data_IF_338459100784
#
_entry.id   IF_338459100784
#
_cell.length_a   1.000
_cell.length_b   1.000
_cell.length_c   1.000
_cell.angle_alpha   90.00
_cell.angle_beta   90.00
_cell.angle_gamma   90.00
#
_symmetry.space_group_name_H-M   'P 1'
#
loop_
_entity.id
_entity.type
_entity.pdbx_description
1 polymer ?
#
# COMPACT_ATOMS: atom_id res chain seq x y z
N UNK A 1 4.92 -23.92 5.61
CA UNK A 1 5.52 -23.48 3.97
C UNK A 1 6.62 -23.96 3.89
N UNK A 2 6.33 -25.15 2.88
CA UNK A 2 7.79 -26.03 1.87
C UNK A 2 8.20 -24.84 1.24
N UNK A 3 9.50 -24.69 1.16
CA UNK A 3 10.52 -23.94 0.57
C UNK A 3 10.68 -24.21 -1.10
N UNK A 4 10.50 -25.15 -1.27
CA UNK A 4 10.92 -26.27 -2.32
C UNK A 4 9.59 -26.09 -3.32
N UNK A 5 8.59 -25.79 -2.79
CA UNK A 5 7.28 -26.08 -3.47
C UNK A 5 7.17 -24.76 -4.67
N UNK A 6 8.19 -23.28 -3.79
CA UNK A 6 8.24 -22.09 -4.51
C UNK A 6 9.23 -22.52 -6.06
N UNK A 7 9.98 -23.19 -5.90
CA UNK A 7 11.02 -23.58 -7.54
C UNK A 7 10.86 -23.14 -8.40
N UNK A 8 9.65 -23.67 -8.79
CA UNK A 8 9.27 -23.51 -10.26
C UNK A 8 8.88 -22.05 -10.60
N UNK A 9 8.15 -21.44 -9.41
CA UNK A 9 7.63 -20.07 -9.63
C UNK A 9 8.48 -18.88 -8.55
N UNK A 10 9.62 -19.15 -8.48
CA UNK A 10 10.59 -18.29 -8.32
C UNK A 10 11.70 -18.49 -9.89
N UNK A 11 12.02 -19.14 -10.82
CA UNK A 11 12.54 -19.32 -11.98
C UNK A 11 12.11 -18.70 -12.66
N UNK A 12 10.15 -18.80 -12.86
CA UNK A 12 9.49 -17.66 -13.38
C UNK A 12 9.61 -16.32 -12.95
N UNK A 13 9.35 -15.93 -11.48
CA UNK A 13 9.56 -14.62 -11.34
C UNK A 13 10.63 -13.89 -11.57
N UNK A 14 12.03 -14.57 -11.67
CA UNK A 14 13.26 -14.34 -11.97
C UNK A 14 13.20 -13.41 -13.46
N UNK A 15 12.33 -14.40 -14.48
CA UNK A 15 12.18 -14.26 -15.65
C UNK A 15 11.60 -12.98 -15.90
N UNK A 16 10.18 -12.20 -14.78
CA UNK A 16 9.66 -11.23 -14.84
C UNK A 16 10.35 -10.29 -14.18
N UNK A 17 10.87 -10.48 -13.42
CA UNK A 17 11.90 -9.36 -12.66
C UNK A 17 12.88 -8.31 -14.02
N UNK A 18 13.56 -9.46 -14.72
CA UNK A 18 14.23 -8.41 -15.64
C UNK A 18 13.29 -7.49 -16.78
N UNK A 19 11.24 -7.62 -16.86
CA UNK A 19 10.76 -6.59 -16.86
C UNK A 19 10.18 -5.67 -16.87
N UNK A 20 10.93 -5.40 -15.31
CA UNK A 20 10.73 -4.22 -14.45
C UNK A 20 11.20 -3.04 -15.44
N UNK A 21 10.58 -1.76 -14.76
CA UNK A 21 10.88 -0.66 -15.33
C UNK A 21 12.06 -0.07 -14.76
N UNK A 22 12.98 0.11 -15.88
CA UNK A 22 14.69 0.58 -15.25
C UNK A 22 14.44 2.34 -14.58
N UNK A 23 15.46 2.31 -13.75
CA UNK A 23 15.84 3.91 -13.89
C UNK A 23 15.67 4.85 -15.03
N UNK A 24 16.67 3.88 -16.15
CA UNK A 24 16.47 5.05 -16.99
C UNK A 24 15.47 5.60 -18.43
N UNK A 25 14.64 4.42 -18.18
CA UNK A 25 13.15 4.06 -18.60
C UNK A 25 12.18 5.16 -17.44
N UNK A 26 12.38 5.03 -16.19
CA UNK A 26 11.45 5.97 -15.74
C UNK A 26 11.77 7.44 -16.14
N UNK A 27 13.25 7.74 -16.24
CA UNK A 27 13.90 9.37 -16.35
C UNK A 27 13.21 9.47 -18.03
N UNK A 28 13.22 8.93 -19.14
CA UNK A 28 12.63 8.96 -20.10
C UNK A 28 11.39 9.54 -19.94
N UNK A 29 10.78 9.10 -19.26
CA UNK A 29 8.69 9.35 -19.16
C UNK A 29 8.74 10.75 -18.15
N UNK A 30 9.97 10.99 -17.35
CA UNK A 30 9.88 12.42 -16.51
C UNK A 30 10.10 13.40 -17.87
N UNK A 31 11.15 13.32 -18.30
CA UNK A 31 11.59 14.41 -19.67
C UNK A 31 10.59 14.34 -20.70
N UNK A 32 9.76 13.45 -20.42
CA UNK A 32 8.55 13.00 -21.82
C UNK A 32 8.08 14.36 -21.70
N UNK A 33 7.51 15.40 -23.18
CA UNK A 33 6.44 16.49 -23.18
C UNK A 33 5.29 16.46 -23.17
N UNK A 34 4.39 15.27 -22.77
CA UNK A 34 3.08 14.97 -22.55
C UNK A 34 2.89 13.48 -21.63
N UNK A 35 1.71 13.41 -21.80
CA UNK A 35 1.03 12.08 -21.20
C UNK A 35 1.33 11.02 -22.11
N UNK A 36 0.81 11.41 -23.15
CA UNK A 36 1.01 11.01 -24.68
C UNK A 36 2.25 10.24 -24.90
N UNK A 37 3.06 10.71 -24.64
CA UNK A 37 4.52 10.73 -25.17
C UNK A 37 5.02 9.46 -24.23
N UNK A 38 4.69 9.90 -22.78
CA UNK A 38 4.45 8.53 -22.03
C UNK A 38 4.07 7.49 -21.84
N UNK A 39 2.76 7.40 -22.58
CA UNK A 39 2.39 6.57 -23.25
C UNK A 39 3.03 5.52 -24.13
N UNK A 40 4.06 6.21 -25.21
CA UNK A 40 3.98 5.75 -25.86
C UNK A 40 5.49 5.10 -25.69
N UNK A 41 6.14 5.57 -24.73
CA UNK A 41 7.36 5.12 -24.00
C UNK A 41 6.88 3.32 -22.87
N UNK A 42 5.72 3.58 -22.35
CA UNK A 42 5.44 2.65 -21.76
C UNK A 42 4.51 1.26 -23.15
N UNK A 43 4.31 1.69 -24.13
CA UNK A 43 3.97 0.68 -25.34
C UNK A 43 5.00 0.06 -25.47
N UNK A 44 6.25 0.58 -25.17
CA UNK A 44 7.57 -0.14 -25.63
C UNK A 44 7.90 -1.57 -24.10
N UNK A 45 6.94 -1.39 -23.83
CA UNK A 45 7.33 -2.16 -22.33
C UNK A 45 6.25 -3.49 -22.37
N UNK A 46 6.25 -3.99 -21.08
CA UNK A 46 5.13 -4.93 -20.85
C UNK A 46 3.84 -4.75 -20.01
N UNK A 47 3.60 -3.06 -20.13
CA UNK A 47 2.27 -3.07 -19.83
C UNK A 47 1.37 -2.65 -21.63
N UNK A 48 2.19 -2.59 -22.51
CA UNK A 48 1.65 -2.63 -23.74
C UNK A 48 0.38 -3.86 -23.93
N UNK A 49 0.42 -4.93 -23.14
CA UNK A 49 -0.60 -6.24 -23.34
C UNK A 49 -1.63 -6.07 -22.51
N UNK A 50 -1.65 -4.70 -21.65
CA UNK A 50 -2.87 -4.10 -20.87
C UNK A 50 -3.12 -2.98 -21.31
N UNK A 51 -2.92 -2.63 -22.28
CA UNK A 51 -2.81 -1.00 -23.51
C UNK A 51 -4.26 -1.36 -24.54
N UNK A 52 -5.19 -0.53 -23.74
CA UNK A 52 -6.51 -0.50 -24.88
C UNK A 52 -5.99 0.44 -26.24
N UNK A 53 -6.82 -0.28 -27.47
CA UNK A 53 -6.35 0.68 -28.65
C UNK A 53 -6.63 2.09 -29.04
N UNK A 54 -6.96 2.33 -28.22
CA UNK A 54 -7.36 4.16 -27.80
C UNK A 54 -7.04 4.64 -26.82
N UNK A 55 -6.07 5.71 -26.39
CA UNK A 55 -6.48 6.43 -25.36
C UNK A 55 -6.30 7.68 -25.20
N UNK A 56 -7.16 8.23 -24.19
CA UNK A 56 -6.69 9.55 -23.71
C UNK A 56 -6.12 9.54 -22.43
N UNK A 57 -5.42 10.39 -22.19
CA UNK A 57 -4.60 11.11 -21.27
C UNK A 57 -5.31 10.27 -19.81
N UNK A 58 -6.44 10.78 -19.68
CA UNK A 58 -7.35 10.78 -18.61
C UNK A 58 -7.63 9.02 -18.16
N UNK A 59 -7.05 8.31 -19.15
CA UNK A 59 -7.58 6.32 -18.83
C UNK A 59 -6.30 5.79 -18.48
N UNK A 60 -4.90 6.58 -18.02
CA UNK A 60 -3.73 6.58 -17.41
C UNK A 60 -4.05 5.28 -16.14
N UNK A 61 -5.28 5.63 -15.40
CA UNK A 61 -5.83 4.66 -13.97
C UNK A 61 -6.18 2.90 -14.70
N UNK A 62 -6.83 2.82 -15.64
CA UNK A 62 -7.18 2.26 -16.23
C UNK A 62 -5.98 1.06 -16.67
N UNK A 63 -5.30 1.57 -17.26
CA UNK A 63 -3.75 0.87 -17.33
C UNK A 63 -3.00 0.43 -16.58
N UNK A 64 -3.29 1.18 -15.68
CA UNK A 64 -2.14 0.78 -14.02
C UNK A 64 -3.22 -0.35 -13.71
N UNK A 65 -4.22 -0.16 -13.07
CA UNK A 65 -5.65 -1.11 -12.92
C UNK A 65 -5.30 -2.40 -13.58
N UNK A 66 -5.38 -2.22 -14.96
CA UNK A 66 -5.45 -3.71 -15.58
C UNK A 66 -3.91 -4.52 -15.95
N UNK A 67 -2.95 -3.60 -16.05
CA UNK A 67 -1.87 -4.55 -15.06
C UNK A 67 -1.69 -4.94 -14.08
N UNK A 68 -1.90 -4.23 -12.52
CA UNK A 68 -2.09 -4.64 -11.44
C UNK A 68 -2.64 -6.33 -11.21
N UNK A 69 -4.02 -5.97 -12.17
CA UNK A 69 -5.04 -7.29 -12.08
C UNK A 69 -4.39 -8.48 -12.42
N UNK A 70 -3.77 -8.17 -13.47
CA UNK A 70 -2.59 -9.20 -14.42
C UNK A 70 -1.58 -9.68 -13.84
N UNK A 71 -0.70 -8.42 -13.18
CA UNK A 71 0.32 -8.98 -11.81
C UNK A 71 -0.35 -10.04 -10.62
N UNK A 72 -1.32 -9.78 -10.09
CA UNK A 72 -1.77 -10.34 -8.84
C UNK A 72 -2.17 -12.23 -9.74
N UNK A 73 -3.26 -11.71 -10.40
CA UNK A 73 -3.60 -13.10 -11.37
C UNK A 73 -2.72 -14.06 -11.50
N UNK A 74 -1.71 -13.52 -12.16
CA UNK A 74 -0.42 -14.08 -12.23
C UNK A 74 0.53 -14.64 -11.27
N UNK A 75 0.80 -13.73 -10.24
CA UNK A 75 1.06 -14.08 -8.93
C UNK A 75 0.58 -15.31 -8.48
N UNK A 76 -0.86 -15.31 -8.30
CA UNK A 76 -1.46 -16.40 -7.65
C UNK A 76 -1.86 -17.44 -8.26
N UNK A 77 -1.52 -17.72 -9.51
CA UNK A 77 -1.54 -18.84 -10.18
C UNK A 77 0.34 -19.22 -10.49
N UNK A 78 1.24 -18.50 -10.05
CA UNK A 78 2.41 -19.01 -9.72
C UNK A 78 2.86 -19.78 -8.40
N UNK A 79 2.48 -18.57 -7.38
CA UNK A 79 2.68 -19.32 -5.72
C UNK A 79 1.38 -20.88 -5.41
N UNK A 80 2.98 -20.97 -4.97
CA UNK A 80 2.14 -22.51 -4.40
C UNK A 80 1.60 -22.55 -3.19
N UNK A 81 1.21 -21.16 -2.31
CA UNK A 81 0.34 -20.54 -1.35
C UNK A 81 -0.21 -19.63 -1.34
N UNK A 82 -1.59 -19.70 -1.38
CA UNK A 82 -2.16 -17.97 -1.44
C UNK A 82 -1.77 -16.99 -0.58
N UNK A 83 -1.13 -16.84 0.54
CA UNK A 83 -1.25 -16.16 1.35
C UNK A 83 -0.23 -15.98 1.30
N UNK A 84 0.94 -15.34 0.35
CA UNK A 84 1.62 -14.61 -0.31
C UNK A 84 1.62 -14.08 -1.06
N UNK A 85 0.43 -14.33 -1.88
CA UNK A 85 -0.02 -12.86 -3.18
C UNK A 85 -1.40 -12.46 -1.91
N UNK A 86 -1.86 -12.82 -0.92
CA UNK A 86 -3.28 -12.06 -0.04
C UNK A 86 -2.23 -10.91 1.00
N UNK A 87 -1.20 -11.45 1.36
CA UNK A 87 -0.15 -10.50 2.10
C UNK A 87 -0.54 -8.96 1.37
N UNK A 88 -0.39 -9.34 0.14
CA UNK A 88 -0.46 -7.57 -0.86
C UNK A 88 -1.99 -7.39 -0.69
N UNK A 89 -2.55 -8.29 -1.42
CA UNK A 89 -3.92 -8.30 -1.73
C UNK A 89 -5.32 -7.61 -1.04
N UNK A 90 -5.02 -8.12 0.61
CA UNK A 90 -5.75 -7.77 1.59
C UNK A 90 -5.97 -6.09 1.73
N UNK A 91 -5.14 -5.12 1.75
CA UNK A 91 -5.60 -3.77 1.43
C UNK A 91 -6.26 -3.78 0.33
N UNK A 92 -6.40 -4.12 -0.98
CA UNK A 92 -7.78 -3.75 -1.81
C UNK A 92 -8.93 -4.34 -0.98
N UNK A 93 -9.37 -5.46 -0.34
CA UNK A 93 -10.49 -5.75 0.77
C UNK A 93 -10.62 -4.69 1.22
N UNK A 94 -9.84 -3.90 2.50
CA UNK A 94 -10.57 -3.39 3.35
C UNK A 94 -10.63 -2.10 2.66
N UNK A 95 -9.84 -1.77 1.33
CA UNK A 95 -10.31 0.01 0.57
C UNK A 95 -11.88 -0.54 0.26
N UNK A 96 -12.49 -1.81 -0.03
CA UNK A 96 -13.55 -1.77 -0.69
C UNK A 96 -14.43 -1.93 0.34
N UNK A 97 -14.30 -2.56 1.30
CA UNK A 97 -14.90 -2.48 2.84
C UNK A 97 -15.08 -1.22 3.18
N UNK A 98 -14.18 0.04 3.75
CA UNK A 98 -14.42 1.28 4.04
C UNK A 98 -14.94 2.14 3.17
N UNK A 99 -15.40 1.93 1.94
CA UNK A 99 -16.02 2.53 0.32
C UNK A 99 -17.29 1.99 0.70
N UNK A 100 -17.52 0.43 1.02
CA UNK A 100 -19.04 0.34 1.15
C UNK A 100 -19.53 0.82 2.60
N UNK A 101 -19.09 0.69 2.93
CA UNK A 101 -19.62 1.46 4.98
C UNK A 101 -19.89 2.57 4.69
N UNK A 102 -18.98 3.46 3.91
CA UNK A 102 -19.28 4.90 3.67
C UNK A 102 -20.39 5.13 2.87
N UNK A 103 -20.51 4.13 1.79
CA UNK A 103 -20.94 4.44 0.71
C UNK A 103 -22.98 4.30 1.91
N UNK A 104 -23.03 3.51 2.63
CA UNK A 104 -24.29 3.52 3.22
C UNK A 104 -24.32 4.12 4.17
N UNK A 105 -23.14 4.72 4.63
CA UNK A 105 -23.42 5.74 5.95
C UNK A 105 -23.77 6.96 5.72
N UNK A 106 -23.10 7.54 3.99
CA UNK A 106 -23.35 8.74 3.70
C UNK A 106 -24.29 8.74 2.76
N UNK A 107 -24.94 7.79 2.46
CA UNK A 107 -26.15 7.69 1.31
C UNK A 107 -25.45 8.24 -0.01
N UNK A 108 -24.49 7.93 -0.62
CA UNK A 108 -23.97 8.45 -1.94
C UNK A 108 -23.29 7.39 -2.20
N UNK A 109 -23.75 7.20 -3.88
CA UNK A 109 -22.89 6.25 -4.91
C UNK A 109 -21.54 6.43 -4.86
N UNK A 110 -20.92 5.23 -4.44
CA UNK A 110 -19.42 5.82 -4.04
C UNK A 110 -18.85 4.09 -5.41
N UNK A 111 -19.40 3.32 -6.18
CA UNK A 111 -19.30 2.30 -7.02
C UNK A 111 -18.08 2.30 -7.35
N UNK A 112 -17.40 3.43 -8.09
CA UNK A 112 -16.91 3.78 -9.31
C UNK A 112 -15.05 4.02 -8.52
N UNK A 113 -15.34 3.86 -7.10
CA UNK A 113 -13.85 3.67 -6.12
C UNK A 113 -13.50 2.65 -5.67
N UNK A 114 -14.39 1.42 -6.21
CA UNK A 114 -14.00 0.15 -5.54
C UNK A 114 -12.93 -0.80 -6.78
N UNK A 115 -12.17 -1.01 -6.35
CA UNK A 115 -10.67 -1.69 -6.73
C UNK A 115 -11.34 -3.41 -6.94
N UNK A 116 -11.65 -3.75 -8.12
CA UNK A 116 -11.87 -5.13 -8.34
C UNK A 116 -10.30 -5.97 -8.19
N UNK A 117 -10.38 -6.34 -7.00
CA UNK A 117 -9.05 -7.21 -6.69
C UNK A 117 -8.95 -6.99 -4.71
N UNK A 118 -8.53 -8.01 -4.29
CA UNK A 118 -8.91 -9.00 -3.14
C UNK A 118 -8.71 -10.02 -2.87
N UNK A 119 -8.47 -10.85 -1.83
CA UNK A 119 -8.48 -11.76 -1.48
C UNK A 119 -10.11 -13.00 -1.58
N UNK A 120 -11.02 -11.88 -1.89
CA UNK A 120 -12.44 -12.74 -1.59
C UNK A 120 -13.10 -12.12 -3.01
N UNK A 121 -14.41 -12.63 -2.66
CA UNK A 121 -15.59 -12.18 -3.96
C UNK A 121 -15.86 -10.63 -3.17
N UNK A 122 -15.66 -9.63 -3.66
CA UNK A 122 -15.95 -8.48 -3.21
C UNK A 122 -17.39 -8.38 -3.63
N UNK A 123 -18.16 -8.27 -4.83
CA UNK A 123 -19.74 -8.69 -4.55
C UNK A 123 -20.39 -8.91 -4.13
N UNK A 124 -20.04 -10.66 -3.62
CA UNK A 124 -20.51 -11.25 -2.54
C UNK A 124 -20.66 -10.99 -1.33
N UNK A 125 -19.40 -10.01 -1.05
CA UNK A 125 -19.53 -9.47 0.67
C UNK A 125 -20.46 -7.95 0.53
N UNK A 126 -20.43 -7.47 -0.41
CA UNK A 126 -21.37 -6.09 -0.65
C UNK A 126 -22.86 -6.45 -1.00
N UNK A 127 -23.06 -7.97 -1.49
CA UNK A 127 -24.97 -8.20 -1.30
C UNK A 127 -25.28 -8.21 -0.30
N UNK A 128 -24.35 -9.30 0.58
CA UNK A 128 -24.66 -9.96 1.87
C UNK A 128 -24.60 -8.38 2.79
N UNK A 129 -23.52 -7.55 2.96
CA UNK A 129 -23.36 -6.48 3.68
C UNK A 129 -24.94 -5.02 3.45
N UNK A 130 -25.53 -5.20 2.64
CA UNK A 130 -26.41 -4.43 2.05
C UNK A 130 -27.92 -5.29 2.42
N UNK A 131 -27.56 -6.83 1.92
CA UNK A 131 -28.86 -6.96 2.34
C UNK A 131 -29.40 -7.50 4.16
N UNK A 132 -28.07 -7.25 4.71
CA UNK A 132 -27.74 -7.33 6.57
C UNK A 132 -27.74 -8.51 7.04
N UNK A 133 -27.08 -9.52 5.59
CA UNK A 133 -26.94 -10.72 6.22
C UNK A 133 -25.72 -11.18 5.78
N UNK A 134 -24.89 -11.53 6.97
CA UNK A 134 -23.30 -11.34 6.60
C UNK A 134 -23.23 -12.96 7.16
N UNK A 135 -23.84 -13.72 7.41
CA UNK A 135 -23.73 -15.10 8.19
C UNK A 135 -22.25 -16.04 7.08
N UNK A 136 -22.12 -15.69 6.20
CA UNK A 136 -21.38 -16.57 4.64
C UNK A 136 -20.17 -15.63 4.23
N UNK A 137 -20.15 -14.23 5.27
CA UNK A 137 -18.83 -13.80 4.73
C UNK A 137 -17.98 -14.07 5.90
N UNK A 138 -16.31 -13.92 5.34
CA UNK A 138 -15.57 -14.27 6.51
C UNK A 138 -15.36 -13.70 7.88
N UNK A 139 -14.89 -13.69 9.04
CA UNK A 139 -15.56 -13.64 10.38
C UNK A 139 -14.52 -12.20 10.59
N UNK A 140 -13.37 -12.11 9.76
CA UNK A 140 -12.73 -10.83 9.68
C UNK A 140 -13.40 -10.01 9.52
N UNK A 141 -13.55 -9.94 8.60
CA UNK A 141 -14.39 -9.16 7.23
C UNK A 141 -15.62 -8.86 7.91
N UNK A 142 -16.68 -9.44 8.62
CA UNK A 142 -17.90 -9.37 9.03
C UNK A 142 -17.83 -8.72 10.38
N UNK A 143 -16.94 -8.92 11.46
CA UNK A 143 -16.46 -8.26 12.44
C UNK A 143 -16.03 -6.66 11.94
N UNK A 144 -15.19 -6.47 10.96
CA UNK A 144 -14.91 -5.23 10.69
C UNK A 144 -15.82 -4.29 10.08
N UNK A 145 -16.88 -4.45 9.68
CA UNK A 145 -17.91 -4.27 9.00
C UNK A 145 -18.90 -3.84 10.03
N UNK A 146 -19.39 -4.83 10.91
CA UNK A 146 -20.42 -4.72 12.01
C UNK A 146 -19.61 -3.52 13.08
N UNK A 147 -18.02 -3.76 13.38
CA UNK A 147 -17.61 -2.46 13.95
C UNK A 147 -17.84 -1.37 13.85
N UNK A 148 -17.44 -1.29 12.28
CA UNK A 148 -17.33 0.26 12.00
C UNK A 148 -19.04 0.89 11.50
N UNK A 149 -19.63 0.00 11.50
CA UNK A 149 -21.00 0.11 11.38
C UNK A 149 -21.71 1.13 12.50
N UNK A 150 -21.28 -0.10 13.74
CA UNK A 150 -21.76 0.70 15.15
C UNK A 150 -21.51 1.60 15.66
N UNK A 151 -20.26 1.95 15.63
CA UNK A 151 -19.38 3.03 15.98
C UNK A 151 -19.54 4.07 15.27
N UNK A 152 -20.26 4.22 13.76
CA UNK A 152 -20.83 5.14 13.09
C UNK A 152 -22.14 5.62 13.85
N UNK A 153 -22.81 4.44 13.41
CA UNK A 153 -24.27 4.49 14.38
C UNK A 153 -24.70 5.67 15.28
N UNK A 154 -23.51 5.59 16.26
CA UNK A 154 -23.65 5.71 17.49
C UNK A 154 -22.70 7.39 17.51
N UNK A 155 -21.97 7.67 16.95
CA UNK A 155 -21.00 8.69 17.04
C UNK A 155 -21.01 9.64 15.92
N UNK A 156 -21.46 9.06 14.79
CA UNK A 156 -21.47 10.16 13.37
C UNK A 156 -21.21 10.79 12.67
N UNK A 157 -19.31 10.16 13.01
CA UNK A 157 -17.91 10.45 12.48
C UNK A 157 -17.86 9.87 11.39
N UNK A 158 -17.74 9.82 9.92
CA UNK A 158 -16.80 9.19 8.98
C UNK A 158 -15.48 8.96 9.31
N UNK A 159 -14.61 9.86 10.14
CA UNK A 159 -13.29 9.46 9.98
C UNK A 159 -12.98 8.26 11.23
N UNK A 160 -13.85 7.69 11.95
CA UNK A 160 -13.74 6.92 12.62
C UNK A 160 -14.20 5.70 11.62
N UNK A 161 -15.09 5.14 10.46
CA UNK A 161 -15.16 4.23 9.79
C UNK A 161 -13.45 4.12 9.27
N UNK A 162 -12.58 4.86 8.31
CA UNK A 162 -11.35 4.52 8.25
C UNK A 162 -10.15 4.10 9.34
N UNK A 163 -10.64 4.89 10.66
CA UNK A 163 -9.22 4.24 12.20
C UNK A 163 -9.97 2.85 12.06
N UNK A 164 -11.17 2.43 12.42
CA UNK A 164 -11.91 0.72 12.75
C UNK A 164 -11.38 0.05 11.85
N UNK A 165 -11.67 0.20 10.21
CA UNK A 165 -11.26 -0.63 9.39
C UNK A 165 -9.86 -0.87 9.16
N UNK A 166 -9.09 0.44 9.28
CA UNK A 166 -7.38 0.42 9.48
C UNK A 166 -6.87 -0.49 10.17
N UNK A 167 -8.20 -0.69 11.60
CA UNK A 167 -7.47 -1.43 12.67
C UNK A 167 -7.84 -3.03 12.32
N UNK A 168 -8.34 -3.32 11.76
CA UNK A 168 -8.94 -4.53 11.33
C UNK A 168 -8.09 -5.09 10.09
N UNK A 169 -7.67 -4.35 9.40
CA UNK A 169 -6.85 -4.53 8.39
C UNK A 169 -5.26 -4.59 8.79
N UNK A 170 -4.64 -3.45 9.94
CA UNK A 170 -3.42 -3.98 10.02
C UNK A 170 -3.52 -5.51 10.97
N UNK A 171 -4.23 -5.48 12.08
CA UNK A 171 -4.62 -6.62 12.74
C UNK A 171 -4.16 -8.01 11.79
N UNK A 172 -5.78 -8.13 10.84
CA UNK A 172 -5.60 -9.45 9.76
C UNK A 172 -4.25 -9.54 8.89
N UNK A 173 -3.42 -8.57 8.85
CA UNK A 173 -2.41 -8.24 7.78
C UNK A 173 -0.96 -8.89 8.68
N UNK A 174 -1.09 -8.45 10.04
CA UNK A 174 0.16 -8.79 11.04
C UNK A 174 -0.03 -10.04 10.55
N UNK A 175 -1.45 -11.10 11.39
CA UNK A 175 -1.85 -12.53 11.86
C UNK A 175 -1.36 -13.69 10.10
N UNK A 176 -1.56 -12.69 9.52
CA UNK A 176 -1.36 -13.38 7.91
C UNK A 176 0.25 -13.76 8.07
N UNK A 177 0.58 -12.38 7.62
CA UNK A 177 2.48 -12.58 8.00
C UNK A 177 2.94 -13.24 9.09
N UNK A 178 2.65 -13.45 10.26
CA UNK A 178 2.91 -14.39 11.30
C UNK A 178 2.73 -16.23 10.61
N UNK A 179 1.32 -16.20 10.05
CA UNK A 179 0.91 -17.21 9.86
C UNK A 179 1.98 -18.42 8.82
N UNK A 180 2.52 -17.36 8.07
CA UNK A 180 4.14 -17.66 6.95
C UNK A 180 5.45 -18.00 7.78
N UNK A 181 5.50 -17.74 9.08
CA UNK A 181 7.10 -18.07 9.45
C UNK A 181 7.58 -17.55 8.64
N UNK A 182 8.01 -16.32 7.85
CA UNK A 182 8.77 -15.75 6.70
C UNK A 182 9.60 -14.81 7.46
N UNK A 183 10.59 -14.08 7.86
CA UNK A 183 10.78 -13.02 8.70
C UNK A 183 10.56 -11.95 7.96
N UNK A 184 10.75 -12.06 6.31
CA UNK A 184 10.60 -11.09 5.79
C UNK A 184 9.48 -10.22 5.88
N UNK A 185 8.13 -11.43 5.76
CA UNK A 185 7.04 -10.73 5.92
C UNK A 185 6.47 -10.35 7.05
N UNK A 186 7.39 -10.87 8.51
CA UNK A 186 6.45 -10.61 9.37
C UNK A 186 7.29 -8.81 9.84
N UNK A 187 8.68 -8.89 9.20
CA UNK A 187 9.40 -7.43 9.34
C UNK A 187 8.38 -6.41 8.45
N UNK A 188 8.30 -7.13 7.37
CA UNK A 188 7.93 -5.94 6.58
C UNK A 188 6.16 -4.98 7.07
N UNK A 189 5.46 -6.16 7.33
CA UNK A 189 4.48 -5.81 7.91
C UNK A 189 4.47 -4.59 9.29
N UNK A 190 5.57 -5.12 10.47
CA UNK A 190 5.59 -4.41 11.55
C UNK A 190 6.28 -3.03 11.38
N UNK A 191 7.27 -3.03 10.31
CA UNK A 191 7.70 -1.95 9.96
C UNK A 191 6.77 -1.38 9.34
N UNK A 192 5.83 -1.10 8.36
CA UNK A 192 4.77 -1.13 7.83
C UNK A 192 3.91 -0.38 8.67
N UNK A 193 3.51 -0.86 9.90
CA UNK A 193 2.44 -0.43 11.38
C UNK A 193 3.38 0.70 11.63
N UNK A 194 4.10 0.51 11.94
CA UNK A 194 5.17 1.85 12.84
C UNK A 194 5.20 2.63 11.55
N UNK A 195 5.47 2.87 10.85
CA UNK A 195 5.43 4.19 9.68
C UNK A 195 3.78 4.16 9.61
N UNK A 196 3.00 3.64 9.99
CA UNK A 196 1.81 4.14 9.45
C UNK A 196 1.41 4.78 10.92
N UNK A 197 2.06 4.23 12.00
CA UNK A 197 1.85 5.00 13.36
C UNK A 197 2.52 6.38 13.38
N UNK A 198 3.42 6.79 13.21
CA UNK A 198 4.09 7.94 13.07
C UNK A 198 3.61 8.85 12.08
N UNK A 199 3.64 8.02 10.44
CA UNK A 199 2.81 9.24 9.91
C UNK A 199 0.80 9.53 10.47
N UNK A 200 0.53 8.59 11.41
CA UNK A 200 -0.93 9.34 12.04
C UNK A 200 -0.37 10.16 12.92
N UNK A 201 0.62 9.78 13.91
CA UNK A 201 0.97 10.43 14.97
C UNK A 201 1.07 12.09 14.45
N UNK A 202 1.82 12.48 13.35
CA UNK A 202 2.47 13.49 12.67
C UNK A 202 1.17 14.43 12.34
N UNK A 203 -0.05 13.81 11.41
CA UNK A 203 -1.24 13.92 10.89
C UNK A 203 -2.13 14.71 12.49
N UNK A 204 -2.20 13.62 13.05
CA UNK A 204 -3.25 14.09 14.16
C UNK A 204 -2.95 15.31 15.06
N UNK A 205 -0.89 15.45 15.40
CA UNK A 205 -0.22 16.58 16.11
C UNK A 205 -0.73 17.67 15.05
N UNK A 206 -0.79 17.58 14.15
CA UNK A 206 -0.67 18.95 13.06
C UNK A 206 -2.48 19.37 12.79
N UNK A 207 -3.16 18.22 12.99
CA UNK A 207 -4.72 18.35 13.57
C UNK A 207 -5.06 18.97 15.03
N UNK A 208 -4.25 19.06 15.98
CA UNK A 208 -4.11 19.43 17.15
C UNK A 208 -5.13 18.36 17.95
N UNK A 209 -4.97 16.83 17.92
CA UNK A 209 -5.88 16.33 18.56
C UNK A 209 -5.23 15.69 19.27
N UNK A 210 -6.12 15.49 20.50
CA UNK A 210 -5.77 15.03 22.07
C UNK A 210 -5.37 13.67 22.42
N UNK A 211 -4.44 13.11 23.15
CA UNK A 211 -3.60 12.15 23.26
C UNK A 211 -4.80 10.89 23.43
N UNK A 212 -6.15 10.95 23.63
CA UNK A 212 -7.04 9.82 23.96
C UNK A 212 -7.40 9.30 22.42
N UNK A 213 -7.43 10.18 21.65
CA UNK A 213 -7.75 10.37 19.99
C UNK A 213 -6.41 9.28 19.20
N UNK A 214 -5.25 10.18 19.31
CA UNK A 214 -4.40 9.18 18.75
C UNK A 214 -4.14 8.26 19.62
N UNK A 215 -4.47 7.43 21.05
CA UNK A 215 -3.96 6.09 21.29
C UNK A 215 -5.52 5.59 20.81
N UNK A 216 -6.12 6.02 20.66
CA UNK A 216 -7.72 5.34 19.28
C UNK A 216 -7.22 5.13 18.00
N UNK A 217 -6.21 6.37 17.56
CA UNK A 217 -6.12 5.75 16.13
C UNK A 217 -5.17 4.76 15.54
N UNK A 218 -4.35 4.92 17.14
CA UNK A 218 -2.51 4.30 16.65
C UNK A 218 -3.20 2.18 16.57
N UNK A 219 -2.39 1.67 15.71
CA UNK A 219 -2.10 0.12 15.38
C UNK A 219 -1.66 -0.44 16.61
N UNK A 220 -2.03 -1.42 16.69
CA UNK A 220 -1.22 -2.52 17.23
C UNK A 220 -0.28 -3.29 16.50
N UNK A 221 0.87 -4.37 17.05
CA UNK A 221 1.90 -5.39 16.27
C UNK A 221 3.00 -4.48 15.77
N UNK A 222 3.11 -3.32 15.60
CA UNK A 222 4.20 -2.27 14.90
C UNK A 222 5.57 -3.03 16.30
N UNK A 223 7.02 -3.05 15.94
CA UNK A 223 7.71 -3.41 16.91
C UNK A 223 8.29 -2.19 17.98
N UNK A 224 7.41 -0.95 17.76
CA UNK A 224 7.15 0.25 18.71
C UNK A 224 6.04 -0.20 19.39
N UNK A 225 5.51 -0.07 20.94
CA UNK A 225 5.11 -0.44 21.42
C UNK A 225 3.84 1.52 21.24
N UNK A 226 2.74 1.21 20.65
CA UNK A 226 1.29 2.04 20.48
C UNK A 226 1.78 3.40 21.58
N UNK A 227 1.94 3.06 22.72
CA UNK A 227 2.15 3.96 24.10
C UNK A 227 3.11 4.74 23.67
N UNK A 228 4.20 3.64 23.23
CA UNK A 228 5.30 4.62 23.29
C UNK A 228 4.87 5.77 22.08
N UNK A 229 4.71 5.54 21.17
CA UNK A 229 4.52 6.33 19.79
C UNK A 229 3.64 7.29 20.09
N UNK A 230 2.42 6.97 21.09
CA UNK A 230 1.22 8.01 21.41
C UNK A 230 2.15 9.43 22.74
N UNK A 231 2.95 8.75 23.47
CA UNK A 231 3.64 9.87 23.86
C UNK A 231 4.42 11.03 23.22
N UNK A 232 4.88 10.73 22.19
CA UNK A 232 5.10 11.43 21.19
C UNK A 232 4.65 12.73 20.40
N UNK A 233 3.58 12.57 21.41
CA UNK A 233 1.89 13.84 20.64
C UNK A 233 2.55 15.59 20.85
N UNK A 234 2.94 15.49 22.07
CA UNK A 234 3.25 16.84 22.84
C UNK A 234 5.05 16.89 21.93
N UNK A 235 5.66 15.92 21.57
CA UNK A 235 7.05 16.38 21.39
C UNK A 235 7.04 17.21 20.20
N UNK A 236 8.59 17.86 19.95
CA UNK A 236 9.02 18.65 18.70
C UNK A 236 9.56 17.45 17.61
N UNK A 237 9.12 17.84 16.31
CA UNK A 237 9.90 16.59 15.24
C UNK A 237 11.57 16.32 15.47
N UNK A 238 12.19 17.19 16.46
CA UNK A 238 13.32 16.54 16.60
C UNK A 238 13.68 15.97 17.65
N UNK A 239 12.74 16.06 18.61
CA UNK A 239 12.88 15.05 19.96
C UNK A 239 12.22 13.58 19.28
N UNK A 240 11.07 13.62 18.32
CA UNK A 240 10.81 12.25 17.50
C UNK A 240 11.80 11.82 17.21
N UNK A 241 12.42 12.22 16.19
CA UNK A 241 13.77 11.98 15.16
C UNK A 241 14.45 11.17 16.70
N UNK A 242 15.39 11.66 17.47
CA UNK A 242 16.34 11.36 18.61
C UNK A 242 15.45 10.23 19.17
N UNK A 243 14.19 9.99 19.75
CA UNK A 243 13.92 9.05 20.66
C UNK A 243 13.62 7.86 19.31
N UNK A 244 13.40 7.65 18.26
CA UNK A 244 13.31 7.08 17.37
C UNK A 244 14.83 6.27 16.49
N UNK A 245 15.57 7.39 17.42
CA UNK A 245 16.65 6.74 16.17
C UNK A 245 17.62 5.34 16.36
N UNK A 246 16.83 4.98 17.17
CA UNK A 246 18.01 3.22 17.81
C UNK A 246 16.88 2.02 17.23
N UNK A 247 15.51 2.28 16.72
CA UNK A 247 14.72 1.54 16.15
C UNK A 247 15.25 1.16 14.26
N UNK A 248 14.93 -0.29 14.06
CA UNK A 248 15.48 -0.41 12.61
C UNK A 248 14.90 0.88 11.31
N UNK A 249 13.89 1.39 11.47
CA UNK A 249 13.21 2.16 10.96
C UNK A 249 13.61 3.51 11.03
N UNK A 250 14.44 3.65 12.22
CA UNK A 250 14.61 4.92 12.68
C UNK A 250 15.69 6.10 11.95
N UNK A 251 16.79 5.36 10.77
CA UNK A 251 17.37 6.17 9.44
C UNK A 251 16.52 6.88 8.46
N UNK A 252 15.45 6.14 8.52
CA UNK A 252 14.57 6.33 6.94
C UNK A 252 13.50 7.32 7.49
N UNK A 253 13.20 7.17 9.16
CA UNK A 253 12.20 7.88 9.53
C UNK A 253 12.54 9.67 10.13
N UNK A 254 14.19 9.01 10.65
CA UNK A 254 14.68 10.68 10.39
C UNK A 254 15.09 11.05 8.54
N UNK A 255 15.12 10.62 7.84
CA UNK A 255 14.79 11.35 6.22
C UNK A 255 13.76 12.05 5.83
N UNK A 256 12.51 11.28 6.31
CA UNK A 256 11.07 11.49 6.17
C UNK A 256 10.86 12.41 7.43
N UNK A 257 10.94 12.28 8.31
CA UNK A 257 10.50 13.86 8.97
C UNK A 257 11.60 14.93 8.84
N UNK A 258 12.62 14.86 8.75
CA UNK A 258 13.73 16.36 8.14
C UNK A 258 13.16 16.76 6.95
N UNK A 259 12.72 15.73 6.17
CA UNK A 259 11.98 16.26 4.95
C UNK A 259 10.88 16.76 5.29
N UNK A 260 9.72 15.99 5.45
CA UNK A 260 8.64 16.92 6.05
C UNK A 260 8.76 18.29 6.84
N UNK A 261 9.72 18.64 7.82
CA UNK A 261 9.99 19.71 8.53
C UNK A 261 10.25 20.77 7.38
N UNK A 262 10.75 20.49 6.20
CA UNK A 262 11.29 21.60 5.67
C UNK A 262 10.49 21.90 4.76
N UNK A 263 9.42 20.83 4.16
CA UNK A 263 8.33 20.98 3.48
C UNK A 263 6.88 21.15 3.65
N UNK A 264 6.63 20.59 4.82
CA UNK A 264 5.53 20.54 5.64
C UNK A 264 4.58 19.45 4.62
N UNK A 265 5.46 18.76 3.79
CA UNK A 265 4.02 17.69 2.76
C UNK A 265 4.42 16.27 3.48
N UNK A 266 3.01 15.34 4.16
CA UNK A 266 3.46 14.33 4.69
C UNK A 266 4.04 12.79 3.62
N UNK A 267 3.97 13.47 2.02
CA UNK A 267 3.92 12.48 1.32
C UNK A 267 5.90 12.51 0.92
N UNK A 268 6.61 13.75 1.39
CA UNK A 268 7.94 13.01 1.71
C UNK A 268 8.59 12.03 2.31
N UNK A 269 7.40 12.40 4.03
CA UNK A 269 7.68 11.12 4.94
C UNK A 269 7.40 9.81 4.16
N UNK A 270 6.32 9.69 3.16
CA UNK A 270 5.33 8.32 2.89
C UNK A 270 6.82 8.17 1.55
N UNK A 271 7.23 9.00 1.12
CA UNK A 271 8.61 8.44 0.06
C UNK A 271 9.45 7.83 0.98
N UNK A 272 9.93 8.17 2.14
CA UNK A 272 11.48 7.46 2.91
C UNK A 272 10.85 6.24 3.33
N UNK A 273 9.18 6.16 3.33
CA UNK A 273 8.59 5.11 4.20
C UNK A 273 8.49 3.84 2.65
N UNK A 274 8.38 3.72 1.60
CA UNK A 274 8.09 3.50 0.58
C UNK A 274 9.57 2.98 -0.31
N UNK A 275 10.38 3.68 0.27
CA UNK A 275 12.36 3.20 -0.38
C UNK A 275 12.66 2.76 0.78
N UNK A 276 12.36 2.13 2.18
CA UNK A 276 12.44 1.44 3.27
C UNK A 276 12.34 0.51 2.87
N UNK A 277 10.89 0.11 2.65
CA UNK A 277 10.25 -0.53 2.66
C UNK A 277 10.71 -2.32 0.64
N UNK A 278 11.04 -0.80 0.20
CA UNK A 278 11.95 -1.80 -1.12
C UNK A 278 13.25 -1.98 -0.49
N UNK A 279 13.81 -1.42 0.03
CA UNK A 279 15.34 -2.15 0.30
C UNK A 279 14.99 -3.22 1.24
N UNK A 280 14.13 -3.48 1.99
CA UNK A 280 13.69 -4.66 3.04
C UNK A 280 13.75 -5.99 2.14
N UNK A 281 13.08 -5.68 0.72
CA UNK A 281 12.77 -6.67 -0.35
C UNK A 281 13.97 -6.69 -1.16
N UNK A 282 14.62 -6.13 -1.35
CA UNK A 282 16.26 -6.44 -2.44
C UNK A 282 17.05 -7.50 -2.20
N UNK A 283 17.15 -7.78 -0.49
CA UNK A 283 17.75 -9.47 -0.33
C UNK A 283 17.11 -10.31 -1.15
N UNK A 284 16.22 -10.24 -1.07
CA UNK A 284 15.23 -11.40 -1.83
C UNK A 284 15.79 -11.97 -3.53
N UNK A 285 17.01 -11.23 -4.17
CA UNK A 285 16.98 -11.58 -5.22
C UNK A 285 18.17 -12.73 -5.05
N UNK A 286 18.82 -12.95 -3.59
CA UNK A 286 19.88 -14.31 -3.34
C UNK A 286 18.79 -15.55 -3.19
N UNK A 287 17.37 -15.13 -2.80
CA UNK A 287 16.82 -16.22 -2.38
C UNK A 287 16.19 -16.90 -3.65
N UNK A 288 16.64 -18.48 -3.47
CA UNK A 288 16.67 -19.15 -4.57
C UNK A 288 15.69 -20.40 -4.42
N UNK A 289 15.05 -20.75 -3.19
CA UNK A 289 14.22 -21.13 -2.78
C UNK A 289 13.35 -20.51 -1.36
N UNK A 290 12.11 -20.35 -1.93
CA UNK A 290 10.93 -19.68 -0.63
C UNK A 290 10.27 -19.19 -1.47
N UNK A 291 9.16 -18.04 -1.03
CA UNK A 291 8.17 -16.98 -1.36
C UNK A 291 8.53 -15.88 -1.58
N UNK A 292 9.64 -15.13 -0.88
CA UNK A 292 9.89 -13.98 -0.83
C UNK A 292 10.21 -13.33 -2.23
N UNK A 293 10.85 -14.04 -3.44
CA UNK A 293 10.95 -13.60 -4.74
C UNK A 293 9.41 -13.04 -5.08
N UNK A 294 9.05 -13.80 -4.74
CA UNK A 294 7.28 -13.88 -5.39
C UNK A 294 6.83 -12.40 -4.97
N UNK A 295 6.90 -12.29 -3.19
CA UNK A 295 6.49 -10.95 -2.38
C UNK A 295 7.17 -10.09 -2.97
N UNK A 296 8.38 -10.18 -2.93
CA UNK A 296 9.16 -8.51 -3.35
C UNK A 296 8.81 -8.03 -5.02
N UNK A 297 8.91 -9.25 -5.44
CA UNK A 297 8.09 -9.01 -7.04
C UNK A 297 6.58 -8.12 -7.45
N UNK A 298 5.74 -8.47 -6.45
CA UNK A 298 4.50 -7.85 -6.28
C UNK A 298 4.67 -6.60 -5.28
N UNK A 299 5.48 -6.33 -4.80
CA UNK A 299 6.06 -4.98 -3.81
C UNK A 299 6.94 -3.87 -5.13
N UNK A 300 7.36 -4.36 -6.06
CA UNK A 300 8.08 -4.17 -6.58
C UNK A 300 7.48 -3.33 -8.03
N UNK A 301 6.28 -4.47 -8.76
CA UNK A 301 5.06 -3.39 -9.40
C UNK A 301 4.47 -2.88 -8.87
N UNK A 302 3.77 -3.30 -7.63
CA UNK A 302 3.24 -1.97 -6.89
C UNK A 302 3.67 -0.57 -6.90
N UNK A 303 5.04 -0.50 -6.44
CA UNK A 303 5.73 0.59 -6.70
C UNK A 303 6.07 1.57 -8.34
N UNK A 304 6.37 0.64 -8.91
CA UNK A 304 6.40 0.67 -10.16
C UNK A 304 5.17 1.43 -10.56
N UNK A 305 3.78 0.78 -10.77
CA UNK A 305 2.90 1.43 -10.99
C UNK A 305 2.31 2.58 -10.17
N UNK A 306 2.99 2.91 -8.90
CA UNK A 306 3.05 3.83 -8.13
C UNK A 306 3.53 5.49 -8.28
N UNK A 307 4.86 4.72 -8.58
CA UNK A 307 5.94 5.96 -9.80
C UNK A 307 5.08 6.85 -11.07
N UNK A 308 4.59 5.20 -11.79
CA UNK A 308 3.89 5.19 -13.42
C UNK A 308 2.50 6.66 -12.64
N UNK A 309 1.75 6.32 -11.73
CA UNK A 309 0.58 7.02 -11.49
C UNK A 309 1.56 8.67 -10.87
N UNK A 310 3.02 8.60 -9.90
CA UNK A 310 2.83 10.07 -10.03
C UNK A 310 3.01 11.20 -11.39
N UNK A 311 3.90 10.19 -12.57
CA UNK A 311 4.59 10.52 -13.38
C UNK A 311 3.41 11.33 -14.56
N UNK A 312 2.24 10.85 -14.66
CA UNK A 312 1.19 10.23 -14.98
C UNK A 312 0.25 11.70 -15.15
N UNK A 313 -0.38 11.59 -13.62
CA UNK A 313 -0.52 12.96 -13.02
C UNK A 313 0.14 14.12 -12.68
N UNK A 314 1.45 13.92 -12.59
CA UNK A 314 2.20 15.23 -12.74
C UNK A 314 2.42 15.82 -14.23
N UNK A 315 2.55 15.36 -15.35
CA UNK A 315 2.26 15.58 -16.54
C UNK A 315 0.72 15.84 -16.85
N UNK A 316 0.14 15.37 -17.00
CA UNK A 316 -1.77 16.12 -16.78
C UNK A 316 -1.56 17.60 -15.97
N UNK A 317 -0.58 17.73 -15.01
CA UNK A 317 -0.47 18.64 -14.40
C UNK A 317 0.27 20.11 -14.70
N UNK A 318 1.11 19.45 -15.87
CA UNK A 318 2.32 19.93 -16.68
C UNK A 318 3.45 20.70 -15.59
N UNK A 319 3.77 19.81 -14.57
CA UNK A 319 4.71 19.99 -13.44
C UNK A 319 5.97 19.43 -14.24
N UNK A 320 6.99 20.65 -14.10
CA UNK A 320 8.14 20.05 -14.24
C UNK A 320 9.28 19.04 -13.97
N UNK A 321 10.30 18.22 -14.91
CA UNK A 321 10.80 17.34 -14.98
C UNK A 321 11.39 17.42 -13.19
N UNK A 322 11.85 18.19 -12.87
CA UNK A 322 12.49 18.50 -11.64
C UNK A 322 11.41 18.58 -10.85
N UNK A 323 10.82 19.01 -10.87
CA UNK A 323 9.53 18.40 -9.45
C UNK A 323 8.80 17.26 -9.31
N UNK A 324 9.09 16.55 -10.64
CA UNK A 324 8.73 14.93 -10.77
C UNK A 324 9.67 14.32 -10.36
N UNK A 325 10.57 14.56 -10.44
CA UNK A 325 12.05 13.61 -9.65
C UNK A 325 12.02 13.79 -8.01
N UNK A 326 11.72 14.57 -7.39
CA UNK A 326 11.39 15.12 -6.46
C UNK A 326 10.29 14.03 -5.47
N UNK A 327 9.60 13.46 -6.57
CA UNK A 327 8.38 13.03 -5.74
C UNK A 327 8.59 11.35 -6.32
N UNK A 328 9.59 10.77 -6.75
CA UNK A 328 9.30 9.60 -7.42
C UNK A 328 10.40 8.65 -6.13
N UNK A 329 10.23 7.61 -5.83
CA UNK A 329 10.46 6.42 -5.18
C UNK A 329 11.46 5.96 -5.57
N UNK A 330 12.31 5.16 -4.72
CA UNK A 330 13.25 3.83 -5.30
C UNK A 330 12.61 2.61 -5.84
N UNK A 331 13.07 2.25 -7.16
CA UNK A 331 12.81 1.14 -7.56
C UNK A 331 13.82 -0.13 -7.15
N UNK A 332 13.17 -1.69 -7.58
CA UNK A 332 13.59 -2.40 -7.19
C UNK A 332 14.61 -2.63 -7.79
N UNK A 333 14.68 -2.09 -9.23
CA UNK A 333 15.87 -2.18 -10.26
C UNK A 333 16.84 -0.86 -10.51
#
# INVERSE_FOLDING_TARGET
MDRMDFLQAVARTRVFETRLLTWARIERMVDARDIEEVFRILGETEYANVMPGSLRGEDYEKILYAELKRVYKLMEELSAEKIVVDLMALKYDYHNLKTLVKSKALNKDLDELYIPLGTQDFQQIKTAYLAGDLKDVDPKFREALEAATNDFELKGDPQRIDLILDKYYFQHLYELAKETDIPLFVNYVQDLIDFSNIKTLIRLKKQNKDLRFVEEALLSHGKIKKEEIALLLTDSLDSIINKLRNYEIGPATKKGLEAYQRTGRLSDFEKEMDNYLMGLNKPSQYIHFGPEPIFSYLVAKETEIKVLRIIMVSKLNKLSPDAIRGRLRDLYV
#
